data_IF_401731662032
#
_entry.id   IF_401731662032
#
_cell.length_a   1.000
_cell.length_b   1.000
_cell.length_c   1.000
_cell.angle_alpha   90.00
_cell.angle_beta   90.00
_cell.angle_gamma   90.00
#
_symmetry.space_group_name_H-M   'P 1'
#
loop_
_entity.id
_entity.type
_entity.pdbx_description
1 polymer ?
#
# COMPACT_ATOMS: atom_id res chain seq x y z
N UNK A 1 -23.24 -33.34 9.86
CA UNK A 1 -24.07 -32.32 8.69
C UNK A 1 -23.84 -31.54 8.98
N UNK A 2 -24.21 -30.15 10.17
CA UNK A 2 -24.35 -28.97 10.64
C UNK A 2 -22.62 -28.72 10.91
N UNK A 3 -21.56 -29.63 10.90
CA UNK A 3 -20.52 -29.45 11.28
C UNK A 3 -19.57 -29.05 9.44
N UNK A 4 -19.92 -29.88 8.46
CA UNK A 4 -19.85 -29.39 7.13
C UNK A 4 -19.86 -28.24 6.70
N UNK A 5 -21.33 -28.12 7.29
CA UNK A 5 -22.04 -26.81 6.56
C UNK A 5 -21.37 -25.60 7.32
N UNK A 6 -21.38 -25.78 8.63
CA UNK A 6 -20.56 -24.37 9.09
C UNK A 6 -19.05 -24.95 8.79
N UNK A 7 -18.20 -25.60 8.87
CA UNK A 7 -16.65 -25.36 8.00
C UNK A 7 -16.95 -24.63 6.66
N UNK A 8 -17.80 -25.16 5.80
CA UNK A 8 -18.37 -24.10 4.29
C UNK A 8 -18.47 -22.59 4.59
N UNK A 9 -19.82 -22.19 5.54
CA UNK A 9 -19.78 -21.17 5.85
C UNK A 9 -18.21 -20.07 6.00
N UNK A 10 -17.97 -20.60 7.28
CA UNK A 10 -16.39 -19.99 7.58
C UNK A 10 -15.30 -19.99 6.55
N UNK A 11 -15.37 -21.13 5.63
CA UNK A 11 -14.58 -20.93 4.59
C UNK A 11 -14.99 -19.72 3.11
N UNK A 12 -16.17 -19.63 2.67
CA UNK A 12 -16.76 -18.86 2.38
C UNK A 12 -16.23 -17.38 2.81
N UNK A 13 -16.34 -17.26 4.13
CA UNK A 13 -15.84 -15.62 5.37
C UNK A 13 -14.47 -15.53 4.84
N UNK A 14 -13.71 -16.55 4.87
CA UNK A 14 -12.41 -16.60 4.50
C UNK A 14 -12.25 -16.16 3.04
N UNK A 15 -12.43 -16.96 2.26
CA UNK A 15 -11.86 -16.26 1.21
C UNK A 15 -12.57 -15.09 0.37
N UNK A 16 -13.49 -14.26 1.03
CA UNK A 16 -14.11 -12.66 1.30
C UNK A 16 -12.64 -12.12 1.68
N UNK A 17 -12.62 -12.37 3.28
CA UNK A 17 -10.83 -11.51 3.83
C UNK A 17 -9.98 -11.75 3.18
N UNK A 18 -10.06 -13.13 2.48
CA UNK A 18 -8.77 -13.19 1.74
C UNK A 18 -8.72 -12.40 0.28
N UNK A 19 -9.74 -12.07 -0.35
CA UNK A 19 -9.91 -11.00 -1.39
C UNK A 19 -9.15 -9.67 -1.20
N UNK A 20 -9.96 -9.18 0.31
CA UNK A 20 -9.30 -7.80 0.66
C UNK A 20 -7.84 -7.74 0.80
N UNK A 21 -7.34 -8.95 1.43
CA UNK A 21 -6.19 -8.90 1.77
C UNK A 21 -5.19 -9.19 0.90
N UNK A 22 -6.10 -9.61 -0.76
CA UNK A 22 -4.89 -9.65 -1.75
C UNK A 22 -5.07 -8.13 -2.58
N UNK A 23 -6.34 -7.39 -2.12
CA UNK A 23 -6.04 -6.03 -3.10
C UNK A 23 -5.27 -5.17 -2.21
N UNK A 24 -4.93 -5.36 -1.17
CA UNK A 24 -4.07 -4.82 -0.05
C UNK A 24 -2.24 -4.91 -0.57
N UNK A 25 -2.44 -6.07 -0.82
CA UNK A 25 -1.01 -7.35 -1.04
C UNK A 25 -0.67 -6.52 -2.55
N UNK A 26 -1.21 -6.64 -3.50
CA UNK A 26 -0.72 -6.25 -4.48
C UNK A 26 -0.79 -4.56 -4.73
N UNK A 27 -1.28 -4.06 -3.77
CA UNK A 27 -1.17 -2.79 -4.10
C UNK A 27 -0.55 -1.83 -2.83
N UNK A 28 0.21 -3.05 -2.23
CA UNK A 28 1.24 -2.52 -1.28
C UNK A 28 2.10 -1.34 -1.66
N UNK A 29 2.44 -0.57 -1.17
CA UNK A 29 1.90 0.58 0.31
C UNK A 29 0.95 0.96 0.44
N UNK A 30 -0.37 0.91 -0.21
CA UNK A 30 -1.45 1.67 -0.38
C UNK A 30 -2.02 1.87 1.45
N UNK A 31 -2.45 2.92 1.88
CA UNK A 31 -2.79 2.88 2.95
C UNK A 31 -4.01 2.38 3.13
N UNK A 32 -4.83 1.60 4.27
CA UNK A 32 -6.14 0.67 4.58
C UNK A 32 -6.99 1.76 4.47
N UNK A 33 -8.10 1.64 3.43
CA UNK A 33 -9.36 2.25 3.39
C UNK A 33 -10.20 1.94 2.94
N UNK A 34 -11.51 1.05 3.55
CA UNK A 34 -11.93 -0.09 3.81
C UNK A 34 -13.27 0.05 2.46
N UNK A 35 -13.62 1.73 3.18
CA UNK A 35 -15.26 2.25 2.27
C UNK A 35 -14.66 2.66 0.98
N UNK A 36 -13.27 3.35 0.83
CA UNK A 36 -13.35 4.20 -0.02
C UNK A 36 -12.78 2.85 -1.49
N UNK A 37 -12.04 1.71 -0.99
CA UNK A 37 -11.92 0.53 -1.98
C UNK A 37 -12.19 -0.55 -1.98
N UNK A 38 -14.23 -0.41 -1.93
CA UNK A 38 -15.26 -1.45 -1.69
C UNK A 38 -15.44 -1.80 -3.52
N UNK A 39 -15.39 -0.66 -3.66
CA UNK A 39 -15.64 -1.26 -5.52
C UNK A 39 -14.49 -2.43 -5.81
N UNK A 40 -13.40 -1.54 -5.70
CA UNK A 40 -11.86 -1.84 -6.28
C UNK A 40 -11.79 -3.77 -5.47
N UNK A 41 -12.28 -4.44 -4.51
CA UNK A 41 -11.78 -5.37 -4.08
C UNK A 41 -12.31 -6.38 -5.05
N UNK A 42 -12.96 -6.43 -6.19
CA UNK A 42 -13.41 -7.49 -6.91
C UNK A 42 -14.30 -8.43 -6.30
N UNK A 43 -14.67 -8.24 -5.63
CA UNK A 43 -15.97 -9.00 -4.62
C UNK A 43 -16.45 -9.52 -5.76
N UNK A 44 -17.02 -8.89 -6.88
CA UNK A 44 -18.03 -9.40 -7.60
C UNK A 44 -17.87 -10.74 -8.58
N UNK A 45 -16.09 -10.98 -8.70
CA UNK A 45 -15.42 -12.02 -9.53
C UNK A 45 -15.26 -13.30 -8.26
N UNK A 46 -15.30 -12.95 -7.47
CA UNK A 46 -15.39 -13.95 -6.00
C UNK A 46 -16.62 -14.56 -5.98
N UNK A 47 -17.70 -14.25 -6.10
CA UNK A 47 -19.18 -14.49 -6.29
C UNK A 47 -19.34 -15.45 -7.60
N UNK A 48 -18.71 -14.52 -8.08
CA UNK A 48 -19.17 -15.76 -10.01
C UNK A 48 -17.99 -17.03 -9.93
N UNK A 49 -16.66 -16.67 -9.25
CA UNK A 49 -15.98 -17.87 -9.06
C UNK A 49 -16.17 -18.86 -8.25
N UNK A 50 -17.05 -18.58 -6.24
CA UNK A 50 -17.59 -19.22 -5.55
C UNK A 50 -19.16 -20.28 -6.65
N UNK A 51 -19.97 -19.50 -7.35
CA UNK A 51 -21.07 -20.24 -8.05
C UNK A 51 -20.44 -20.94 -9.24
N UNK A 52 -19.31 -20.73 -10.03
CA UNK A 52 -19.03 -21.76 -10.48
C UNK A 52 -18.18 -23.04 -9.78
N UNK A 53 -17.42 -22.86 -8.78
CA UNK A 53 -17.75 -23.69 -8.11
C UNK A 53 -18.54 -24.98 -7.23
N UNK A 54 -19.45 -23.98 -7.42
CA UNK A 54 -20.92 -24.58 -6.63
C UNK A 54 -21.60 -25.11 -8.02
N UNK A 55 -21.22 -25.08 -9.28
CA UNK A 55 -22.06 -25.87 -10.56
C UNK A 55 -20.93 -27.15 -10.74
N UNK A 56 -19.30 -26.85 -10.71
CA UNK A 56 -18.14 -28.43 -10.13
C UNK A 56 -18.49 -29.22 -9.28
N UNK A 57 -18.59 -28.40 -8.20
CA UNK A 57 -19.58 -29.97 -7.02
C UNK A 57 -20.36 -30.42 -7.32
N UNK A 58 -21.50 -29.75 -7.91
CA UNK A 58 -22.76 -30.63 -7.82
C UNK A 58 -22.95 -31.24 -9.02
N UNK A 59 -21.96 -31.28 -10.21
CA UNK A 59 -21.66 -32.09 -11.32
C UNK A 59 -20.98 -33.28 -10.88
N UNK A 60 -19.63 -33.38 -9.92
CA UNK A 60 -18.81 -34.11 -9.74
C UNK A 60 -19.77 -34.89 -8.18
N UNK A 61 -20.84 -34.59 -7.88
CA UNK A 61 -21.42 -34.86 -6.63
C UNK A 61 -22.58 -35.89 -7.42
N UNK A 62 -23.05 -35.79 -8.82
CA UNK A 62 -23.89 -35.93 -9.70
C UNK A 62 -23.78 -37.42 -9.67
N UNK A 63 -21.99 -38.11 -10.01
CA UNK A 63 -21.29 -39.08 -10.33
C UNK A 63 -22.13 -40.00 -9.07
N UNK A 64 -22.82 -40.84 -9.34
CA UNK A 64 -23.84 -42.13 -8.31
C UNK A 64 -22.24 -43.06 -7.64
N UNK A 65 -22.14 -42.57 -6.04
CA UNK A 65 -21.66 -43.33 -5.57
C UNK A 65 -22.02 -43.73 -4.35
N UNK A 66 -22.49 -45.16 -4.14
CA UNK A 66 -23.52 -45.77 -3.42
C UNK A 66 -23.54 -46.12 -1.84
N UNK A 67 -22.16 -44.71 -1.53
CA UNK A 67 -21.92 -44.82 0.14
C UNK A 67 -22.91 -43.46 1.16
N UNK A 68 -22.98 -42.62 -0.13
CA UNK A 68 -23.42 -41.40 0.62
C UNK A 68 -24.44 -40.50 0.06
N UNK A 69 -25.49 -39.67 0.66
CA UNK A 69 -26.62 -38.98 0.26
C UNK A 69 -25.79 -37.76 -0.96
N UNK A 70 -26.42 -37.18 -1.77
CA UNK A 70 -26.06 -36.52 -2.28
C UNK A 70 -25.44 -34.89 -1.52
N UNK A 71 -26.80 -34.66 -0.99
CA UNK A 71 -26.08 -33.37 0.29
C UNK A 71 -24.69 -33.59 0.47
N UNK A 72 -24.58 -34.71 1.42
CA UNK A 72 -23.56 -34.52 2.16
C UNK A 72 -22.18 -34.74 1.17
N UNK A 73 -21.84 -35.57 0.24
CA UNK A 73 -21.00 -35.50 -1.26
C UNK A 73 -20.37 -33.96 -2.18
N UNK A 74 -21.82 -33.40 -2.07
CA UNK A 74 -21.85 -31.91 -2.33
C UNK A 74 -21.49 -31.08 -1.19
N UNK A 75 -21.60 -30.47 -0.15
CA UNK A 75 -20.78 -30.35 1.09
C UNK A 75 -19.40 -30.36 1.10
N UNK A 76 -19.27 -32.01 1.18
CA UNK A 76 -17.58 -32.24 0.84
C UNK A 76 -16.67 -31.83 -0.04
N UNK A 77 -17.30 -32.43 -1.38
CA UNK A 77 -16.61 -31.59 -2.96
C UNK A 77 -16.74 -29.83 -2.81
N UNK A 78 -17.77 -29.18 -2.44
CA UNK A 78 -17.51 -28.16 -2.44
C UNK A 78 -16.64 -27.42 -1.26
N UNK A 79 -16.41 -28.04 0.31
CA UNK A 79 -15.56 -27.37 0.78
C UNK A 79 -13.97 -27.95 0.66
N UNK A 80 -13.79 -28.76 -0.23
CA UNK A 80 -12.58 -29.50 -0.87
C UNK A 80 -12.50 -28.28 -2.04
N UNK A 81 -12.75 -27.93 -2.68
CA UNK A 81 -12.53 -26.92 -4.09
C UNK A 81 -12.25 -25.52 -3.65
N UNK A 82 -13.09 -25.13 -2.43
CA UNK A 82 -13.08 -23.92 -1.72
C UNK A 82 -11.95 -23.98 -1.44
N UNK A 83 -11.02 -25.26 -0.76
CA UNK A 83 -9.76 -25.19 0.06
C UNK A 83 -8.83 -24.63 -1.48
N UNK A 84 -8.80 -25.51 -2.12
CA UNK A 84 -8.02 -25.41 -3.35
C UNK A 84 -8.06 -23.73 -3.99
N UNK A 85 -9.50 -23.37 -3.95
CA UNK A 85 -9.45 -22.17 -4.34
C UNK A 85 -8.68 -20.99 -3.48
N UNK A 86 -9.21 -21.24 -2.13
CA UNK A 86 -8.24 -20.15 -0.98
C UNK A 86 -6.54 -20.03 -1.21
N UNK A 87 -6.19 -21.94 -0.65
CA UNK A 87 -4.84 -21.96 -1.25
C UNK A 87 -3.99 -21.30 -2.21
N UNK A 88 -4.87 -21.10 -3.57
CA UNK A 88 -4.64 -20.29 -4.85
C UNK A 88 -4.38 -18.98 -4.11
N UNK A 89 -5.28 -18.67 -3.67
CA UNK A 89 -5.92 -16.80 -3.67
C UNK A 89 -4.81 -16.18 -2.69
N UNK A 90 -4.47 -17.15 -1.61
CA UNK A 90 -3.36 -17.15 -0.55
C UNK A 90 -1.35 -17.00 -1.38
N UNK A 91 -1.50 -17.73 -1.81
CA UNK A 91 -0.12 -18.08 -3.08
C UNK A 91 0.01 -17.11 -3.85
N UNK A 92 -1.12 -16.58 -4.39
CA UNK A 92 -0.89 -15.37 -5.36
C UNK A 92 -0.66 -14.21 -5.02
N UNK A 93 -1.99 -14.02 -3.34
CA UNK A 93 -1.58 -12.61 -3.16
C UNK A 93 -0.02 -12.29 -1.62
N UNK A 94 0.13 -13.84 -1.86
CA UNK A 94 2.04 -13.71 -1.10
C UNK A 94 2.82 -13.49 -1.75
N UNK A 95 2.72 -14.45 -3.24
CA UNK A 95 3.70 -13.90 -4.25
C UNK A 95 3.93 -12.41 -4.44
N UNK A 96 2.91 -11.69 -5.15
CA UNK A 96 2.50 -10.39 -5.61
C UNK A 96 2.78 -9.58 -4.06
N UNK A 97 2.32 -9.65 -2.94
CA UNK A 97 3.00 -8.85 -1.57
C UNK A 97 4.61 -8.91 -2.04
N UNK A 98 5.44 -10.16 -1.88
CA UNK A 98 6.48 -10.53 -1.86
C UNK A 98 7.43 -9.80 -2.76
N UNK A 99 7.12 -9.90 -3.74
CA UNK A 99 7.36 -8.61 -5.11
C UNK A 99 7.31 -7.45 -4.62
N UNK A 100 6.78 -7.02 -4.59
CA UNK A 100 6.14 -5.57 -4.03
C UNK A 100 7.44 -5.11 -2.92
N UNK A 101 7.01 -5.61 -1.98
CA UNK A 101 7.70 -5.64 -0.86
C UNK A 101 9.61 -5.61 -1.09
N UNK A 102 9.99 -6.39 -1.56
CA UNK A 102 11.09 -6.47 -2.61
C UNK A 102 11.46 -5.16 -3.30
N UNK A 103 10.83 -4.66 -4.46
CA UNK A 103 10.51 -3.86 -5.27
C UNK A 103 11.08 -2.47 -4.47
N UNK A 104 9.79 -2.37 -3.05
CA UNK A 104 10.04 -1.02 -2.23
C UNK A 104 11.54 -1.32 -1.40
N UNK A 105 12.17 -2.23 -0.96
CA UNK A 105 13.32 -2.03 -0.32
C UNK A 105 14.24 -1.70 -1.54
N UNK A 106 14.44 -2.28 -2.29
CA UNK A 106 15.10 -1.49 -3.98
C UNK A 106 15.50 -0.42 -3.80
N UNK A 107 14.12 0.38 -3.54
CA UNK A 107 14.05 1.55 -3.63
C UNK A 107 14.04 2.47 -2.85
N UNK A 108 13.61 2.00 -1.58
CA UNK A 108 14.41 2.44 0.13
C UNK A 108 15.64 2.47 -0.41
N UNK A 109 16.50 2.06 -0.55
CA UNK A 109 18.06 1.44 -0.69
C UNK A 109 18.59 2.85 -1.34
N UNK A 110 17.81 3.24 -3.10
CA UNK A 110 18.28 3.72 -3.55
C UNK A 110 17.92 5.44 -3.07
N UNK A 111 17.04 5.80 -2.48
CA UNK A 111 16.95 6.68 -1.79
C UNK A 111 17.73 6.66 -0.49
N UNK A 112 17.91 5.86 0.23
CA UNK A 112 18.94 5.84 1.56
C UNK A 112 20.41 6.07 0.85
N UNK A 113 20.79 5.77 -0.43
CA UNK A 113 21.87 6.30 -0.90
C UNK A 113 22.16 7.69 -1.81
N UNK A 114 20.92 8.17 -1.93
CA UNK A 114 20.50 9.97 -2.37
C UNK A 114 20.75 10.15 -1.00
N UNK A 115 19.92 10.17 -0.26
CA UNK A 115 20.39 10.66 1.27
C UNK A 115 21.95 11.00 1.48
N UNK A 116 22.51 9.89 1.55
CA UNK A 116 24.14 10.01 1.66
C UNK A 116 24.87 11.08 1.07
N UNK A 117 24.51 10.86 -0.71
CA UNK A 117 24.86 12.20 -1.58
C UNK A 117 24.56 13.68 -1.07
N UNK A 118 23.23 13.69 -0.85
CA UNK A 118 23.03 14.74 0.08
C UNK A 118 23.32 15.45 1.04
N UNK A 119 23.71 14.67 1.90
CA UNK A 119 24.39 15.44 3.10
C UNK A 119 26.04 15.21 2.92
N UNK A 120 26.55 14.47 2.13
CA UNK A 120 28.28 14.71 1.81
C UNK A 120 28.26 16.37 0.95
N UNK A 121 27.02 16.63 0.24
CA UNK A 121 27.06 17.82 -0.48
C UNK A 121 26.37 18.77 0.34
N UNK A 122 26.39 18.97 1.42
CA UNK A 122 25.76 20.06 2.85
C UNK A 122 24.53 20.31 2.07
N UNK A 123 23.26 19.65 1.38
CA UNK A 123 22.06 20.08 0.82
C UNK A 123 21.04 18.77 0.46
N UNK A 124 20.35 18.92 1.55
CA UNK A 124 19.05 17.95 1.57
C UNK A 124 18.32 18.48 0.48
N UNK A 125 17.92 17.17 -0.61
CA UNK A 125 16.47 17.43 -1.21
C UNK A 125 15.37 16.63 -0.85
N UNK A 126 13.97 17.40 -0.45
CA UNK A 126 12.73 16.87 -0.02
C UNK A 126 12.04 17.08 -1.07
N UNK A 127 11.71 15.70 -1.84
CA UNK A 127 10.59 15.52 -3.16
C UNK A 127 9.46 15.66 -2.32
N UNK A 128 8.35 16.54 -3.00
CA UNK A 128 7.06 16.70 -3.07
C UNK A 128 6.08 16.21 -4.02
N UNK A 129 5.17 15.52 -4.05
CA UNK A 129 4.01 15.06 -5.01
C UNK A 129 3.07 16.58 -4.96
N UNK A 130 2.62 17.62 -5.71
CA UNK A 130 1.88 18.77 -5.35
C UNK A 130 1.43 19.50 -6.32
N UNK A 131 0.12 20.03 -7.30
CA UNK A 131 -0.01 21.14 -7.79
C UNK A 131 0.05 22.54 -7.27
N UNK A 132 -0.06 23.34 -8.20
CA UNK A 132 0.13 25.13 -7.71
C UNK A 132 0.03 24.78 -6.27
N UNK A 133 0.79 25.64 -5.49
CA UNK A 133 -0.34 25.71 -3.63
C UNK A 133 -0.79 27.21 -4.05
N UNK A 134 -2.32 27.07 -3.52
CA UNK A 134 -3.06 28.00 -2.82
C UNK A 134 -2.47 29.31 -2.79
N UNK A 135 -2.90 30.20 -3.39
CA UNK A 135 -1.91 31.30 -3.89
C UNK A 135 -0.47 31.14 -4.43
N UNK A 136 -0.37 31.70 -5.14
CA UNK A 136 1.60 31.75 -5.89
C UNK A 136 1.40 32.90 -4.76
N UNK A 137 2.48 32.83 -4.08
CA UNK A 137 3.26 34.22 -3.65
C UNK A 137 4.03 34.94 -4.68
N UNK A 138 4.12 36.15 -4.72
CA UNK A 138 5.15 36.55 -5.42
C UNK A 138 6.48 36.25 -5.53
N UNK A 139 7.20 36.65 -6.79
CA UNK A 139 8.85 36.02 -7.48
C UNK A 139 9.54 36.74 -5.91
N UNK A 140 9.19 37.41 -5.06
CA UNK A 140 10.23 38.06 -4.73
C UNK A 140 10.03 37.23 -3.14
N UNK A 141 8.49 36.88 -2.74
CA UNK A 141 8.52 36.51 -1.46
C UNK A 141 9.11 34.73 -1.75
N UNK A 142 8.79 33.76 -2.68
CA UNK A 142 9.25 32.58 -2.97
C UNK A 142 10.64 32.75 -3.06
N UNK A 143 11.12 33.78 -3.11
CA UNK A 143 12.58 33.85 -3.34
C UNK A 143 13.36 33.83 -2.30
N UNK A 144 12.54 34.71 -1.00
CA UNK A 144 12.72 34.71 0.49
C UNK A 144 12.52 33.32 1.15
N UNK A 145 11.70 32.69 0.82
CA UNK A 145 11.07 31.45 1.56
C UNK A 145 12.79 30.59 0.79
N UNK A 146 12.86 30.35 -0.63
CA UNK A 146 13.96 29.40 -0.94
C UNK A 146 15.13 29.72 -0.24
N UNK A 147 15.51 30.98 -0.14
CA UNK A 147 16.71 31.42 0.43
C UNK A 147 16.72 31.20 2.40
N UNK A 148 15.61 31.10 2.76
CA UNK A 148 15.11 30.67 4.15
C UNK A 148 16.10 28.79 3.96
N UNK A 149 14.93 27.83 3.47
CA UNK A 149 15.55 27.07 3.03
C UNK A 149 17.04 26.43 2.43
N UNK A 150 17.50 27.43 1.96
CA UNK A 150 18.75 27.03 1.65
C UNK A 150 19.58 27.41 2.46
N UNK A 151 19.58 28.26 3.67
CA UNK A 151 19.61 28.72 4.95
C UNK A 151 20.04 27.22 5.84
N UNK A 152 19.19 26.58 6.04
CA UNK A 152 18.65 24.89 6.36
C UNK A 152 19.10 24.05 5.77
N UNK A 153 19.75 24.31 4.62
CA UNK A 153 20.34 22.86 4.05
C UNK A 153 19.59 22.63 2.88
N UNK A 154 18.55 23.07 2.74
CA UNK A 154 17.14 21.99 2.65
C UNK A 154 17.01 22.65 0.81
N UNK A 155 16.54 22.11 0.26
CA UNK A 155 15.61 22.26 -1.03
C UNK A 155 14.32 21.29 -1.20
N UNK A 156 13.23 21.97 -2.17
CA UNK A 156 12.38 21.54 -1.66
C UNK A 156 12.11 21.15 -3.44
N UNK A 157 11.78 20.11 -3.81
CA UNK A 157 11.29 19.65 -5.75
C UNK A 157 10.29 19.15 -5.80
N UNK A 158 9.10 19.82 -6.65
CA UNK A 158 8.06 19.86 -6.87
C UNK A 158 8.18 18.39 -8.05
N UNK A 159 7.66 17.29 -7.86
CA UNK A 159 7.43 15.97 -8.54
C UNK A 159 5.94 15.98 -9.72
N UNK A 160 5.60 16.98 -9.27
CA UNK A 160 4.39 16.97 -9.83
C UNK A 160 2.91 16.44 -9.10
N UNK A 161 2.00 16.25 -10.48
CA UNK A 161 0.45 15.63 -9.26
C UNK A 161 0.14 14.12 -8.94
N UNK A 162 1.70 13.63 -9.12
CA UNK A 162 1.59 12.03 -9.50
C UNK A 162 2.01 11.36 -7.76
N UNK A 163 0.96 10.79 -7.37
CA UNK A 163 1.36 10.59 -5.78
C UNK A 163 1.38 9.18 -6.47
N UNK A 164 2.55 8.10 -6.20
CA UNK A 164 2.59 7.09 -6.23
C UNK A 164 3.01 6.75 -4.65
N UNK A 165 2.48 5.73 -4.23
CA UNK A 165 2.65 5.05 -2.56
C UNK A 165 4.09 4.43 -2.47
N UNK A 166 4.59 4.19 -3.32
CA UNK A 166 5.82 3.45 -3.09
C UNK A 166 7.09 4.44 -2.98
N UNK A 167 7.35 5.88 -4.20
CA UNK A 167 7.90 6.61 -3.60
C UNK A 167 7.77 7.19 -2.57
N UNK A 168 6.40 7.36 -1.86
CA UNK A 168 6.19 8.09 -0.66
C UNK A 168 6.60 7.33 0.24
N UNK A 169 6.59 5.69 0.14
CA UNK A 169 7.00 5.24 1.48
C UNK A 169 8.61 5.31 1.18
N UNK A 170 9.34 4.95 0.37
CA UNK A 170 10.68 4.98 -0.30
C UNK A 170 11.65 6.47 0.57
N UNK A 171 10.47 7.60 0.58
CA UNK A 171 10.67 9.08 0.64
C UNK A 171 10.76 9.34 2.41
N UNK A 172 10.10 8.64 3.14
CA UNK A 172 10.03 8.45 4.52
C UNK A 172 11.94 7.77 5.15
N UNK A 173 12.06 6.83 4.06
CA UNK A 173 13.49 6.45 4.97
C UNK A 173 14.47 7.51 4.04
N UNK A 174 14.38 8.33 3.05
CA UNK A 174 15.38 9.24 2.85
C UNK A 174 15.10 10.05 3.96
N UNK A 175 13.80 10.49 4.52
CA UNK A 175 13.36 11.65 5.72
C UNK A 175 14.44 11.10 7.23
N UNK A 176 13.92 9.83 7.05
CA UNK A 176 14.32 9.48 8.10
C UNK A 176 16.05 9.28 8.79
N UNK A 177 16.96 9.07 7.57
CA UNK A 177 18.24 9.60 6.63
C UNK A 177 18.66 10.24 7.11
N UNK A 178 18.18 11.58 6.59
CA UNK A 178 18.93 12.98 6.74
C UNK A 178 18.49 13.49 8.23
N UNK A 179 17.46 13.13 9.34
CA UNK A 179 16.98 13.75 10.32
C UNK A 179 18.15 13.80 11.26
N UNK A 180 18.64 13.24 11.61
CA UNK A 180 20.19 13.35 12.33
C UNK A 180 21.50 13.99 11.74
N UNK A 181 21.50 13.95 10.36
CA UNK A 181 22.24 15.38 9.90
C UNK A 181 21.19 16.61 10.44
N UNK A 182 20.56 17.03 9.79
CA UNK A 182 19.82 17.73 9.46
C UNK A 182 19.65 19.01 11.33
N UNK A 183 19.54 17.85 12.21
CA UNK A 183 19.64 18.00 13.87
C UNK A 183 21.24 18.81 14.01
N UNK A 184 21.73 18.03 13.85
CA UNK A 184 23.71 18.06 14.38
C UNK A 184 23.70 19.72 13.43
N UNK A 185 23.41 19.70 12.06
CA UNK A 185 23.47 20.97 11.46
C UNK A 185 22.98 22.25 11.80
N UNK A 186 21.71 22.36 12.25
CA UNK A 186 20.45 23.25 12.56
C UNK A 186 20.22 23.15 13.89
N UNK A 187 20.51 22.28 14.85
CA UNK A 187 20.36 22.67 15.94
C UNK A 187 18.78 21.17 16.21
N UNK A 188 17.96 20.80 17.37
CA UNK A 188 17.01 20.33 17.41
C UNK A 188 15.96 21.77 17.38
N UNK A 189 14.56 21.24 16.73
CA UNK A 189 13.25 21.97 16.39
C UNK A 189 13.50 22.83 15.64
N UNK A 190 14.71 22.02 14.55
CA UNK A 190 15.56 23.50 13.54
C UNK A 190 13.85 23.44 12.07
N UNK A 191 13.04 22.63 12.41
CA UNK A 191 11.63 22.41 11.83
C UNK A 191 10.86 23.72 12.04
N UNK A 192 10.53 23.81 13.03
CA UNK A 192 9.44 24.84 14.00
C UNK A 192 10.65 26.19 13.66
N UNK A 193 11.94 26.29 14.19
CA UNK A 193 12.47 27.85 13.89
C UNK A 193 12.38 28.21 12.21
N UNK A 194 12.39 27.38 10.91
CA UNK A 194 12.26 27.31 9.60
C UNK A 194 10.49 27.88 9.18
N UNK A 195 9.90 27.29 10.42
CA UNK A 195 8.35 27.32 10.15
C UNK A 195 8.21 28.92 10.18
N UNK A 196 8.59 29.28 11.69
CA UNK A 196 8.31 30.43 12.07
C UNK A 196 9.01 31.27 11.28
N UNK A 197 10.22 31.61 10.70
CA UNK A 197 10.98 32.36 9.62
C UNK A 197 9.91 32.40 8.60
N UNK A 198 9.52 31.20 8.37
CA UNK A 198 8.51 31.53 6.66
C UNK A 198 7.45 32.37 7.30
N UNK A 199 6.94 32.26 7.94
CA UNK A 199 5.69 32.43 8.72
C UNK A 199 5.80 34.23 8.53
N UNK A 200 6.71 34.52 9.46
CA UNK A 200 7.07 35.78 8.89
C UNK A 200 7.18 36.91 7.88
N UNK A 201 7.25 35.84 6.96
CA UNK A 201 7.40 36.94 5.53
C UNK A 201 5.90 36.49 4.41
N UNK A 202 5.39 35.81 4.87
CA UNK A 202 3.77 35.32 4.48
C UNK A 202 2.70 36.33 5.58
N UNK A 203 2.95 36.82 6.54
CA UNK A 203 2.64 37.92 7.10
C UNK A 203 3.25 39.21 6.63
#
# INVERSE_FOLDING_TARGET
MKKILYLNIILIILILVASIAIFYGNNFPIPFDFIGNFKDYGIQYILIILLIIGLLASLITSVKIKKYNFKNRFLCVFLILNCLFLDFLVFEGSSEYIKRRKALTLLEKEYMKQAKKDIEKDSVTYKFAGGFTEAAYNEKTENKIDSIYKNYGITYFNTGCIIDFMDLKAQEKYEETVQPYLIKRNGKNWELKMKSEIDKIKN
#
